data_IF_403432824359
#
_entry.id   IF_403432824359
#
_cell.length_a   1.000
_cell.length_b   1.000
_cell.length_c   1.000
_cell.angle_alpha   90.00
_cell.angle_beta   90.00
_cell.angle_gamma   90.00
#
_symmetry.space_group_name_H-M   'P 1'
#
loop_
_entity.id
_entity.type
_entity.pdbx_description
1 polymer ?
#
# COMPACT_ATOMS: atom_id res chain seq x y z
N UNK A 1 -7.46 14.68 -8.53
CA UNK A 1 -6.58 15.54 -7.28
C UNK A 1 -5.49 15.92 -7.80
N UNK A 2 -4.98 17.03 -7.53
CA UNK A 2 -2.93 17.45 -7.72
C UNK A 2 -3.10 17.59 -6.62
N UNK A 3 -1.72 17.54 -6.53
CA UNK A 3 -1.81 18.41 -4.89
C UNK A 3 -1.63 19.50 -3.92
N UNK A 4 -1.87 20.11 -5.15
CA UNK A 4 -2.47 21.78 -4.94
C UNK A 4 -4.00 21.84 -4.13
N UNK A 5 -4.91 21.04 -4.92
CA UNK A 5 -6.03 20.59 -4.75
C UNK A 5 -5.83 19.97 -3.22
N UNK A 6 -5.71 19.24 -2.97
CA UNK A 6 -5.17 17.85 -1.49
C UNK A 6 -4.47 19.07 -0.55
N UNK A 7 -3.53 20.10 -0.80
CA UNK A 7 -3.37 21.03 -0.04
C UNK A 7 -4.09 22.06 0.99
N UNK A 8 -5.26 22.57 -0.22
CA UNK A 8 -6.68 23.22 -0.06
C UNK A 8 -7.41 22.23 0.87
N UNK A 9 -7.98 21.00 0.64
CA UNK A 9 -8.89 20.16 1.15
C UNK A 9 -8.13 20.12 2.70
N UNK A 10 -6.77 19.86 2.77
CA UNK A 10 -7.02 19.34 4.21
C UNK A 10 -6.40 20.89 4.96
N UNK A 11 -6.14 21.99 4.65
CA UNK A 11 -6.17 23.12 4.67
C UNK A 11 -4.71 23.25 5.91
N UNK A 12 -4.22 24.46 6.20
CA UNK A 12 -2.88 25.11 6.68
C UNK A 12 -2.32 23.92 7.78
N UNK A 13 -2.54 23.85 8.49
CA UNK A 13 -2.42 22.74 9.49
C UNK A 13 -1.49 21.30 9.24
N UNK A 14 -2.01 20.89 7.66
CA UNK A 14 -1.39 19.80 7.43
C UNK A 14 0.28 20.07 7.11
N UNK A 15 1.06 19.17 7.55
CA UNK A 15 2.30 19.11 6.89
C UNK A 15 2.80 18.11 5.65
N UNK A 16 3.66 18.67 4.72
CA UNK A 16 3.90 17.91 3.49
C UNK A 16 5.42 17.51 3.25
N UNK A 17 5.83 16.61 3.82
CA UNK A 17 7.42 16.22 3.80
C UNK A 17 7.31 15.31 3.13
N UNK A 18 9.04 16.16 2.25
CA UNK A 18 8.82 15.01 1.24
C UNK A 18 10.47 13.72 1.88
N UNK A 19 10.00 12.75 1.39
CA UNK A 19 10.97 11.45 1.87
C UNK A 19 11.36 10.82 0.84
N UNK A 20 13.01 10.78 0.10
CA UNK A 20 13.40 10.43 -0.62
C UNK A 20 14.89 10.57 -0.53
N UNK A 21 15.29 8.79 -0.64
CA UNK A 21 14.26 7.75 -1.36
C UNK A 21 13.22 7.09 -0.48
N UNK A 22 12.32 7.12 -0.37
CA UNK A 22 11.23 6.63 0.03
C UNK A 22 11.45 4.65 0.28
N UNK A 23 10.79 3.82 -1.32
CA UNK A 23 10.83 2.78 -1.43
C UNK A 23 11.04 2.65 -2.82
N UNK A 24 11.98 1.70 -2.82
CA UNK A 24 13.09 1.14 -4.45
C UNK A 24 11.91 2.05 -5.76
N UNK A 25 10.72 2.04 -5.82
CA UNK A 25 9.94 2.80 -6.91
C UNK A 25 9.56 4.04 -7.13
N UNK A 26 9.57 4.63 -5.29
CA UNK A 26 9.33 5.88 -5.17
C UNK A 26 9.54 6.46 -4.59
N UNK A 27 9.73 8.01 -5.09
CA UNK A 27 9.87 8.72 -3.80
C UNK A 27 8.04 9.07 -3.43
N UNK A 28 8.44 9.80 -1.72
CA UNK A 28 7.21 9.96 -0.86
C UNK A 28 7.05 11.53 -0.84
N UNK A 29 5.91 11.81 -0.75
CA UNK A 29 5.52 13.28 0.16
C UNK A 29 4.67 12.71 1.27
N UNK A 30 4.96 12.76 2.47
CA UNK A 30 4.46 12.20 3.66
C UNK A 30 3.40 13.63 4.08
N UNK A 31 2.27 13.70 4.30
CA UNK A 31 1.64 14.15 4.06
C UNK A 31 0.71 13.45 5.87
N UNK A 32 1.22 14.93 7.25
CA UNK A 32 1.08 14.52 8.09
C UNK A 32 0.41 15.54 9.20
N UNK A 33 -0.57 14.89 10.10
CA UNK A 33 -1.72 15.64 11.18
C UNK A 33 -1.39 15.55 12.09
N UNK A 34 -1.32 16.53 13.04
CA UNK A 34 -0.90 16.78 14.38
C UNK A 34 0.37 15.71 15.00
N UNK A 35 1.40 15.62 13.88
CA UNK A 35 2.76 14.58 13.67
C UNK A 35 2.55 13.69 13.54
N UNK A 36 1.40 12.63 13.67
CA UNK A 36 0.90 11.65 12.84
C UNK A 36 1.25 11.57 11.07
N UNK A 37 2.02 10.72 10.37
CA UNK A 37 1.49 10.52 9.14
C UNK A 37 0.23 9.95 8.97
N UNK A 38 -0.89 10.43 8.26
CA UNK A 38 -1.61 10.26 7.32
C UNK A 38 -1.78 9.21 6.34
N UNK A 39 -0.72 9.55 5.59
CA UNK A 39 -0.67 8.68 4.01
C UNK A 39 0.71 9.49 3.39
N UNK A 40 0.55 8.33 2.23
CA UNK A 40 2.12 8.80 1.86
C UNK A 40 1.49 9.33 0.22
N UNK A 41 2.13 10.44 -0.22
CA UNK A 41 1.61 10.93 -1.72
C UNK A 41 3.27 9.77 -2.76
N UNK A 42 3.12 9.23 -3.41
CA UNK A 42 3.81 8.43 -4.34
C UNK A 42 4.02 9.22 -5.97
N UNK A 43 5.58 9.04 -5.91
CA UNK A 43 6.02 10.03 -7.17
C UNK A 43 6.91 8.74 -7.87
N UNK A 44 7.55 9.33 -8.71
CA UNK A 44 8.38 8.82 -9.43
C UNK A 44 9.89 8.95 -8.99
N UNK A 45 11.27 8.27 -8.85
CA UNK A 45 12.07 9.24 -7.75
C UNK A 45 12.61 9.29 -8.96
N UNK A 46 13.84 10.72 -8.10
CA UNK A 46 14.72 11.77 -8.90
C UNK A 46 13.18 12.81 -9.66
N UNK A 47 12.39 13.03 -9.83
CA UNK A 47 11.32 13.99 -10.41
C UNK A 47 11.08 15.05 -9.09
N UNK A 48 11.02 16.30 -9.50
CA UNK A 48 9.89 17.02 -8.46
C UNK A 48 8.60 16.65 -8.61
N UNK A 49 8.03 16.90 -7.22
CA UNK A 49 6.47 17.01 -7.77
C UNK A 49 5.89 17.94 -7.02
N UNK A 50 4.57 19.26 -7.84
CA UNK A 50 4.62 20.51 -7.56
C UNK A 50 3.09 20.13 -7.21
N UNK A 51 2.60 21.45 -6.81
CA UNK A 51 1.31 21.57 -6.97
C UNK A 51 -0.14 21.38 -7.86
N UNK A 52 0.66 21.59 -9.25
CA UNK A 52 0.25 20.97 -10.39
C UNK A 52 0.20 19.71 -10.80
N UNK A 53 0.87 18.50 -10.26
CA UNK A 53 0.61 17.48 -10.29
C UNK A 53 -0.04 16.34 -9.81
N UNK A 54 -0.75 15.69 -11.06
CA UNK A 54 -2.09 14.57 -10.18
C UNK A 54 -1.47 13.64 -9.25
N UNK A 55 -1.94 13.23 -8.42
CA UNK A 55 -1.91 12.15 -7.34
C UNK A 55 -2.27 10.99 -8.13
N UNK A 56 -1.42 9.90 -8.33
CA UNK A 56 -1.55 8.74 -9.06
C UNK A 56 -1.07 7.51 -8.02
N UNK A 57 -0.28 7.85 -6.92
CA UNK A 57 0.02 6.80 -6.09
C UNK A 57 -0.31 7.15 -4.59
N UNK A 58 -1.03 6.57 -3.48
CA UNK A 58 -0.99 6.48 -2.43
C UNK A 58 -0.64 5.23 -1.58
N UNK A 59 -0.12 5.57 -0.19
CA UNK A 59 0.13 4.56 0.42
C UNK A 59 0.37 4.94 2.12
N UNK A 60 -0.56 4.01 2.74
CA UNK A 60 -0.53 4.31 4.18
C UNK A 60 -0.65 2.88 5.02
N UNK A 61 0.15 3.39 5.92
CA UNK A 61 0.76 2.23 6.83
C UNK A 61 -0.31 2.10 8.58
N UNK A 62 -1.03 3.86 8.35
CA UNK A 62 -1.99 4.37 9.68
C UNK A 62 -3.19 3.41 9.61
N UNK A 63 -2.79 2.83 10.87
CA UNK A 63 -4.62 1.79 11.00
C UNK A 63 -5.96 2.91 10.77
N UNK A 64 -5.87 4.06 11.30
CA UNK A 64 -7.38 4.57 10.79
C UNK A 64 -7.54 4.15 9.45
N UNK A 65 -6.66 3.98 8.48
CA UNK A 65 -7.20 4.09 6.99
C UNK A 65 -7.65 2.80 6.51
N UNK A 66 -8.86 2.29 6.18
CA UNK A 66 -9.64 1.31 5.95
C UNK A 66 -10.14 1.47 4.79
N UNK A 67 -10.01 0.19 4.05
CA UNK A 67 -10.98 -0.08 2.66
C UNK A 67 -12.78 -0.45 3.67
N UNK A 68 -13.64 -0.05 2.44
CA UNK A 68 -15.01 0.10 3.11
C UNK A 68 -15.48 -0.98 3.57
N UNK A 69 -14.42 -2.51 3.50
CA UNK A 69 -15.16 -3.76 4.09
C UNK A 69 -14.40 -3.46 5.23
N UNK A 70 -13.55 -2.59 5.75
CA UNK A 70 -13.11 -2.47 7.31
C UNK A 70 -11.45 -3.16 7.01
N UNK A 71 -11.21 -3.04 6.19
CA UNK A 71 -9.85 -4.22 5.57
C UNK A 71 -8.31 -2.99 5.55
N UNK A 72 -7.33 -3.06 6.13
CA UNK A 72 -6.07 -1.58 6.00
C UNK A 72 -5.11 -2.40 7.33
N UNK A 73 -4.20 -1.34 7.31
CA UNK A 73 -3.00 -1.96 8.28
C UNK A 73 -3.53 -1.82 9.93
N UNK A 74 -2.72 -3.19 10.13
CA UNK A 74 -3.23 -3.35 11.70
C UNK A 74 -4.49 -4.47 11.75
N UNK A 75 -4.70 -4.58 10.88
CA UNK A 75 -6.28 -6.28 10.47
C UNK A 75 -5.53 -7.25 9.96
N UNK A 76 -5.84 -8.17 11.20
CA UNK A 76 -5.39 -9.95 10.65
C UNK A 76 -5.71 -10.38 9.46
N UNK A 77 -4.75 -10.99 9.03
CA UNK A 77 -4.74 -11.29 7.43
C UNK A 77 -6.31 -12.71 7.23
N UNK A 78 -6.45 -13.49 8.29
CA UNK A 78 -7.51 -14.40 8.96
C UNK A 78 -8.98 -13.31 8.67
N UNK A 79 -8.91 -12.33 9.57
CA UNK A 79 -9.89 -11.54 9.65
C UNK A 79 -10.19 -10.98 8.15
N UNK A 80 -9.47 -10.38 7.47
CA UNK A 80 -9.71 -9.62 5.70
C UNK A 80 -10.43 -11.01 4.90
N UNK A 81 -9.76 -12.51 5.06
CA UNK A 81 -10.12 -13.20 4.34
C UNK A 81 -11.86 -13.53 4.57
N UNK A 82 -12.35 -13.28 5.84
CA UNK A 82 -13.96 -12.90 6.19
C UNK A 82 -14.72 -12.19 5.21
N UNK A 83 -14.36 -10.67 4.55
CA UNK A 83 -14.09 -10.19 3.65
C UNK A 83 -14.46 -10.22 2.79
N UNK A 84 -12.70 -10.72 1.96
CA UNK A 84 -12.64 -10.76 0.68
C UNK A 84 -12.10 -12.26 0.05
N UNK A 85 -12.21 -13.19 1.12
CA UNK A 85 -12.07 -14.65 0.29
C UNK A 85 -10.87 -14.89 0.81
N UNK A 86 -10.23 -16.61 0.35
CA UNK A 86 -9.00 -16.97 0.43
C UNK A 86 -7.93 -16.07 0.27
N UNK A 87 -6.96 -15.95 1.20
CA UNK A 87 -5.98 -15.15 1.12
C UNK A 87 -4.42 -15.40 -0.07
N UNK A 88 -3.81 -15.09 -0.48
CA UNK A 88 -2.37 -16.25 -1.06
C UNK A 88 -1.51 -14.67 -0.62
N UNK A 89 -0.41 -14.79 -0.46
CA UNK A 89 0.58 -14.12 0.21
C UNK A 89 1.56 -14.69 -0.85
N UNK A 90 2.96 -13.21 -1.37
CA UNK A 90 3.34 -13.19 -2.05
C UNK A 90 4.38 -12.60 -2.09
N UNK A 91 6.17 -12.54 -2.35
CA UNK A 91 6.67 -11.86 -2.85
C UNK A 91 7.97 -12.01 -3.43
N UNK A 92 8.66 -10.98 -4.44
CA UNK A 92 9.66 -11.36 -5.41
C UNK A 92 11.06 -10.86 -5.06
N UNK A 93 11.94 -11.52 -5.19
CA UNK A 93 13.29 -11.37 -4.41
C UNK A 93 14.14 -9.89 -5.28
N UNK A 94 12.98 -9.57 -6.36
CA UNK A 94 14.10 -8.54 -7.01
C UNK A 94 13.68 -7.37 -7.13
N UNK A 95 12.27 -6.87 -5.90
CA UNK A 95 11.33 -6.10 -6.23
C UNK A 95 11.72 -5.59 -4.56
N UNK A 96 12.40 -5.54 -3.99
CA UNK A 96 12.88 -5.53 -2.32
C UNK A 96 12.82 -6.47 -1.71
N UNK A 97 11.54 -7.29 -1.86
CA UNK A 97 11.52 -8.52 -1.39
C UNK A 97 10.37 -8.21 -0.68
N UNK A 98 9.35 -7.25 -0.65
CA UNK A 98 7.63 -7.00 -0.25
C UNK A 98 7.56 -7.81 -0.49
N UNK A 99 6.63 -8.22 0.46
CA UNK A 99 5.09 -9.19 0.62
C UNK A 99 3.89 -8.54 0.53
N UNK A 100 3.35 -8.94 -0.46
CA UNK A 100 1.70 -8.76 -0.33
C UNK A 100 0.41 -10.15 -0.12
N UNK A 101 -0.70 -9.32 0.27
CA UNK A 101 -1.77 -10.35 0.30
C UNK A 101 -2.50 -10.24 -0.97
N UNK A 102 -2.98 -11.12 -1.67
CA UNK A 102 -4.01 -10.99 -2.56
C UNK A 102 -5.56 -11.93 -2.36
N UNK A 103 -6.58 -11.05 -2.31
CA UNK A 103 -7.65 -12.11 -1.57
C UNK A 103 -7.99 -12.62 -3.14
N UNK A 104 -9.25 -13.39 -2.62
CA UNK A 104 -10.19 -13.92 -4.24
C UNK A 104 -11.20 -13.25 -4.81
N UNK A 105 -11.91 -12.07 -3.63
CA UNK A 105 -12.99 -11.26 -3.95
C UNK A 105 -11.54 -10.03 -3.85
N UNK A 106 -10.87 -9.78 -4.53
CA UNK A 106 -9.67 -8.68 -4.24
C UNK A 106 -10.63 -7.23 -4.87
N UNK A 107 -10.57 -6.13 -3.77
CA UNK A 107 -11.60 -5.60 -4.34
C UNK A 107 -10.90 -4.30 -5.57
N UNK A 108 -10.11 -4.27 -5.70
CA UNK A 108 -9.84 -3.11 -7.10
C UNK A 108 -8.16 -3.42 -7.18
N UNK A 109 -7.73 -3.69 -8.65
CA UNK A 109 -6.89 -4.27 -9.52
C UNK A 109 -5.50 -3.23 -8.91
N UNK A 110 -5.86 -1.91 -8.76
CA UNK A 110 -5.11 -1.05 -8.74
C UNK A 110 -4.73 -1.24 -6.55
N UNK A 111 -5.40 -1.46 -5.95
CA UNK A 111 -5.26 -2.04 -4.68
C UNK A 111 -4.07 -3.15 -4.09
N UNK A 112 -3.01 -3.00 -3.21
CA UNK A 112 -2.47 -3.47 -3.05
C UNK A 112 -2.32 -3.69 -1.22
N UNK A 113 -2.27 -5.19 -0.47
CA UNK A 113 -2.17 -5.03 0.75
C UNK A 113 -0.35 -5.68 1.02
N UNK A 114 0.19 -4.80 1.53
CA UNK A 114 1.43 -5.12 2.07
C UNK A 114 1.63 -5.54 3.62
N UNK A 115 2.33 -7.01 3.61
CA UNK A 115 2.24 -7.57 4.99
C UNK A 115 3.69 -8.23 5.54
N UNK A 116 4.34 -7.62 4.65
CA UNK A 116 6.04 -7.98 5.51
C UNK A 116 6.82 -8.17 4.12
N UNK A 117 8.53 -8.52 4.72
CA UNK A 117 9.54 -8.05 3.93
C UNK A 117 10.04 -9.37 3.64
N UNK A 118 10.95 -10.13 2.75
CA UNK A 118 11.69 -11.10 2.70
C UNK A 118 12.62 -11.09 3.19
N UNK A 119 13.10 -10.29 3.37
CA UNK A 119 14.81 -9.77 3.51
C UNK A 119 14.80 -9.39 5.27
N UNK A 120 13.52 -9.03 5.76
CA UNK A 120 13.21 -9.04 7.17
C UNK A 120 12.35 -10.36 7.96
N UNK A 121 11.21 -10.20 7.68
CA UNK A 121 10.38 -11.45 7.92
C UNK A 121 9.13 -11.23 7.09
N UNK A 122 8.44 -12.08 6.52
CA UNK A 122 7.02 -12.87 5.86
C UNK A 122 5.90 -12.87 6.73
N UNK A 123 4.72 -12.61 6.86
CA UNK A 123 3.80 -12.90 6.80
C UNK A 123 3.48 -14.36 6.77
N UNK A 124 3.71 -14.65 5.60
CA UNK A 124 3.94 -16.25 4.63
C UNK A 124 4.23 -17.15 5.18
N UNK A 125 4.06 -18.45 5.19
CA UNK A 125 5.05 -19.07 5.57
C UNK A 125 5.05 -20.20 4.31
N UNK A 126 6.46 -20.20 3.63
CA UNK A 126 6.90 -20.68 2.40
C UNK A 126 7.83 -21.96 2.82
N UNK A 127 7.31 -23.12 2.30
CA UNK A 127 8.01 -24.50 2.27
C UNK A 127 9.74 -24.27 1.49
N UNK A 128 9.82 -23.78 0.85
CA UNK A 128 11.42 -23.25 0.14
C UNK A 128 11.36 -22.09 -0.98
N UNK A 129 12.55 -21.46 -0.39
CA UNK A 129 12.53 -20.32 -1.21
C UNK A 129 13.45 -20.15 -2.36
N UNK A 130 13.14 -20.78 -3.31
CA UNK A 130 14.19 -21.06 -4.58
C UNK A 130 13.77 -20.67 -5.61
N UNK A 131 12.56 -19.39 -5.66
CA UNK A 131 12.20 -18.65 -7.08
C UNK A 131 12.48 -17.22 -6.72
N UNK A 132 12.65 -16.56 -7.83
CA UNK A 132 12.22 -15.02 -8.00
C UNK A 132 10.94 -14.46 -7.53
N UNK A 133 9.93 -15.40 -7.09
CA UNK A 133 8.91 -15.40 -7.10
C UNK A 133 8.15 -16.36 -6.07
N UNK A 134 7.91 -16.32 -5.36
CA UNK A 134 7.20 -17.19 -4.34
C UNK A 134 5.97 -16.78 -3.64
N UNK A 135 4.90 -18.06 -3.51
CA UNK A 135 3.26 -17.89 -2.84
C UNK A 135 3.35 -18.49 -1.92
N UNK A 136 2.48 -18.14 -1.43
CA UNK A 136 1.50 -19.59 -0.42
C UNK A 136 0.60 -19.20 0.31
N UNK A 137 -0.36 -20.01 0.90
CA UNK A 137 -1.12 -19.77 1.33
C UNK A 137 -1.97 -20.09 2.56
N UNK A 138 -0.62 -20.36 3.27
CA UNK A 138 -0.21 -20.85 4.76
C UNK A 138 0.36 -19.42 5.31
N UNK A 139 0.68 -18.65 6.68
CA UNK A 139 0.81 -17.58 7.10
C UNK A 139 0.24 -17.56 8.57
N UNK A 140 0.88 -16.92 9.16
CA UNK A 140 1.56 -17.08 10.74
C UNK A 140 0.27 -16.39 11.42
N UNK A 141 -0.40 -17.43 12.58
CA UNK A 141 -1.99 -16.50 13.23
C UNK A 141 -2.22 -15.09 13.28
N UNK A 142 -0.70 -14.57 13.65
CA UNK A 142 -0.77 -13.45 14.00
C UNK A 142 -0.66 -11.99 13.19
N UNK A 143 -0.51 -12.59 11.83
CA UNK A 143 -0.26 -12.17 10.58
C UNK A 143 -1.65 -10.78 10.29
N UNK A 144 -0.77 -9.73 10.34
CA UNK A 144 -1.75 -8.87 10.13
C UNK A 144 -1.32 -7.77 8.27
N UNK A 145 -2.21 -7.15 8.15
CA UNK A 145 -1.75 -6.01 6.99
C UNK A 145 -1.13 -5.47 7.52
N UNK A 146 -0.14 -4.75 7.03
CA UNK A 146 0.83 -3.79 7.13
C UNK A 146 0.96 -2.26 6.57
N UNK A 147 0.39 -2.70 5.26
CA UNK A 147 0.41 -1.02 4.34
C UNK A 147 -1.29 -1.59 3.70
N UNK A 148 -1.29 -0.35 2.98
CA UNK A 148 -2.11 -0.40 1.61
C UNK A 148 -1.64 0.62 0.70
N UNK A 149 -1.60 -0.08 -0.39
CA UNK A 149 -0.91 1.32 -1.09
C UNK A 149 -2.06 0.94 -2.55
N UNK A 150 -2.75 2.16 -3.22
CA UNK A 150 -3.31 2.31 -4.17
C UNK A 150 -2.07 3.12 -5.01
N UNK A 151 -2.25 2.19 -6.52
CA UNK A 151 -1.88 2.67 -7.51
C UNK A 151 -2.43 3.11 -9.22
N UNK A 152 -2.76 4.14 -9.61
CA UNK A 152 -3.11 4.43 -10.93
C UNK A 152 -1.95 5.34 -11.85
N UNK A 153 -1.48 4.46 -12.37
CA UNK A 153 -0.72 4.55 -13.68
C UNK A 153 -1.13 5.32 -15.06
N UNK A 154 -2.37 4.53 -15.03
CA UNK A 154 -3.21 4.97 -16.20
C UNK A 154 -4.37 5.97 -16.21
N UNK A 155 -4.76 7.26 -17.00
CA UNK A 155 -5.74 7.65 -17.19
C UNK A 155 -7.56 7.02 -16.83
N UNK A 156 -7.34 5.98 -16.68
CA UNK A 156 -8.89 5.20 -16.31
C UNK A 156 -8.16 4.60 -14.78
N UNK A 157 -8.48 5.28 -13.86
CA UNK A 157 -8.45 4.42 -12.23
C UNK A 157 -9.61 4.27 -11.82
N UNK A 158 -10.70 4.65 -12.47
CA UNK A 158 -12.04 4.76 -11.79
C UNK A 158 -12.43 2.91 -12.83
N UNK A 159 -12.60 2.29 -12.18
CA UNK A 159 -13.12 0.86 -12.68
C UNK A 159 -14.83 1.24 -13.21
N UNK A 160 -15.25 1.10 -13.93
CA UNK A 160 -16.79 0.88 -14.40
C UNK A 160 -17.19 -0.02 -13.92
N UNK A 161 -17.85 1.06 -12.95
CA UNK A 161 -19.12 0.18 -12.07
C UNK A 161 -19.99 -0.27 -13.53
N UNK A 162 -19.99 -1.62 -13.24
CA UNK A 162 -21.32 -1.69 -13.98
C UNK A 162 -22.86 -2.06 -12.99
#
# INVERSE_FOLDING_TARGET
MTLGELKQALGAETEFVVESPFIADFDAIAVRQAGEVQFYILYLPGGTFTDEDVIQGLMTDNPKFLTGESVGPGVAIAQAESSYGKATLSYNTQNEGREYVRFENHPASNLSFGTGNFNQQTAGIYPSTTADFNETQDFQPTATITSVLVVCLAESCVGSGN
#
